data_IF_331881958421
#
_entry.id   IF_331881958421
#
_cell.length_a   1.000
_cell.length_b   1.000
_cell.length_c   1.000
_cell.angle_alpha   90.00
_cell.angle_beta   90.00
_cell.angle_gamma   90.00
#
_symmetry.space_group_name_H-M   'P 1'
#
loop_
_entity.id
_entity.type
_entity.pdbx_description
1 polymer ?
#
# COMPACT_ATOMS: atom_id res chain seq x y z
N UNK A 1 -28.85 -11.91 -1.44
CA UNK A 1 -28.89 -10.93 -2.86
C UNK A 1 -28.28 -9.17 -2.22
N UNK A 2 -27.03 -8.96 -2.86
CA UNK A 2 -26.43 -8.12 -2.45
C UNK A 2 -25.54 -7.92 -3.84
N UNK A 3 -25.73 -7.89 -4.72
CA UNK A 3 -25.14 -8.08 -6.23
C UNK A 3 -25.63 -6.12 -6.85
N UNK A 4 -25.14 -5.29 -6.64
CA UNK A 4 -24.98 -4.26 -7.97
C UNK A 4 -23.83 -3.38 -6.79
N UNK A 5 -22.93 -2.75 -7.98
CA UNK A 5 -22.12 -1.41 -8.17
C UNK A 5 -21.23 -0.81 -7.34
N UNK A 6 -20.10 -1.89 -7.42
CA UNK A 6 -18.84 -1.26 -7.64
C UNK A 6 -18.16 -1.71 -8.92
N UNK A 7 -18.69 -0.95 -10.54
CA UNK A 7 -18.54 -1.19 -11.60
C UNK A 7 -17.31 0.38 -11.16
N UNK A 8 -16.32 -0.04 -11.22
CA UNK A 8 -15.42 1.51 -11.25
C UNK A 8 -15.55 1.81 -12.65
N UNK A 9 -15.84 3.24 -12.47
CA UNK A 9 -15.99 3.83 -13.73
C UNK A 9 -14.73 3.86 -15.11
N UNK A 10 -14.61 3.18 -15.71
CA UNK A 10 -13.78 2.66 -16.47
C UNK A 10 -13.28 3.78 -17.30
N UNK A 11 -12.35 4.53 -16.85
CA UNK A 11 -12.38 5.63 -18.32
C UNK A 11 -12.29 4.93 -19.81
N UNK A 12 -13.06 5.85 -20.56
CA UNK A 12 -13.71 5.69 -21.57
C UNK A 12 -12.39 5.33 -22.81
N UNK A 13 -11.15 6.36 -22.83
CA UNK A 13 -9.69 6.02 -23.17
C UNK A 13 -8.87 4.81 -23.00
N UNK A 14 -9.01 4.44 -22.03
CA UNK A 14 -8.77 3.64 -21.69
C UNK A 14 -9.24 1.94 -22.07
N UNK A 15 -10.57 1.73 -22.08
CA UNK A 15 -11.56 0.78 -22.33
C UNK A 15 -11.03 0.58 -23.92
N UNK A 16 -10.70 2.05 -24.81
CA UNK A 16 -10.34 1.51 -26.24
C UNK A 16 -9.02 1.58 -26.08
N UNK A 17 -8.33 2.11 -24.97
CA UNK A 17 -6.64 1.19 -24.99
C UNK A 17 -6.58 -0.09 -25.20
N UNK A 18 -7.66 -0.78 -24.92
CA UNK A 18 -7.59 -2.22 -24.71
C UNK A 18 -7.97 -2.99 -25.73
N UNK A 19 -8.73 -2.62 -26.39
CA UNK A 19 -9.40 -2.96 -27.77
C UNK A 19 -8.22 -3.33 -28.89
N UNK A 20 -7.65 -1.87 -28.56
CA UNK A 20 -6.31 -2.22 -29.83
C UNK A 20 -5.15 -2.97 -29.86
N UNK A 21 -5.38 -2.66 -28.33
CA UNK A 21 -3.98 -4.04 -27.56
C UNK A 21 -4.64 -5.02 -28.15
N UNK A 22 -5.36 -5.46 -28.06
CA UNK A 22 -6.07 -7.03 -28.73
C UNK A 22 -6.05 -7.05 -30.05
N UNK A 23 -6.17 -5.78 -30.99
CA UNK A 23 -5.95 -5.58 -32.07
C UNK A 23 -4.60 -6.00 -32.38
N UNK A 24 -3.02 -5.26 -31.85
CA UNK A 24 -2.36 -5.15 -31.92
C UNK A 24 -1.44 -6.61 -31.84
N UNK A 25 -2.53 -7.45 -30.54
CA UNK A 25 -2.16 -9.01 -30.72
C UNK A 25 -2.83 -9.95 -31.88
N UNK A 26 -3.46 -9.55 -32.82
CA UNK A 26 -4.16 -10.28 -34.29
C UNK A 26 -3.28 -9.77 -35.31
N UNK A 27 -2.57 -8.34 -34.92
CA UNK A 27 -1.26 -7.97 -36.12
C UNK A 27 0.08 -8.64 -35.92
N UNK A 28 0.31 -8.99 -34.66
CA UNK A 28 1.30 -9.74 -34.53
C UNK A 28 1.22 -11.35 -34.57
N UNK A 29 0.51 -11.88 -34.31
CA UNK A 29 0.03 -13.18 -34.46
C UNK A 29 0.02 -13.13 -36.13
N UNK A 30 -0.21 -11.91 -36.84
CA UNK A 30 0.05 -12.57 -38.59
C UNK A 30 1.30 -11.96 -39.22
N UNK A 31 1.98 -11.47 -38.22
CA UNK A 31 3.11 -11.04 -38.89
C UNK A 31 3.26 -9.70 -39.34
N UNK A 32 2.08 -8.83 -38.93
CA UNK A 32 2.16 -7.42 -39.69
C UNK A 32 2.29 -6.13 -38.39
N UNK A 33 2.87 -5.43 -38.82
CA UNK A 33 3.48 -4.15 -37.51
C UNK A 33 2.14 -3.99 -36.57
N UNK A 34 2.61 -3.91 -35.22
CA UNK A 34 1.37 -3.29 -34.68
C UNK A 34 1.41 -1.93 -34.44
N UNK A 35 0.37 -1.53 -34.44
CA UNK A 35 -0.19 0.02 -34.05
C UNK A 35 0.95 1.17 -32.80
N UNK A 36 1.04 0.33 -31.75
CA UNK A 36 1.32 0.83 -31.01
C UNK A 36 2.73 1.43 -31.38
N UNK A 37 3.52 -0.15 -31.83
CA UNK A 37 4.89 -0.10 -31.90
C UNK A 37 5.82 1.14 -33.63
N UNK A 38 4.39 0.90 -34.07
CA UNK A 38 4.38 2.22 -35.17
C UNK A 38 4.21 3.72 -34.89
N UNK A 39 3.35 4.17 -33.76
CA UNK A 39 3.51 5.17 -33.05
C UNK A 39 4.95 5.51 -32.63
N UNK A 40 5.36 4.32 -31.40
CA UNK A 40 6.55 4.55 -31.43
C UNK A 40 7.83 4.65 -31.92
N UNK A 41 8.05 4.34 -33.37
CA UNK A 41 8.93 4.21 -34.04
C UNK A 41 9.24 5.61 -34.62
N UNK A 42 7.68 5.66 -35.45
CA UNK A 42 7.17 7.23 -35.76
C UNK A 42 7.98 8.22 -35.51
N UNK A 43 7.86 8.35 -33.99
CA UNK A 43 8.24 9.41 -33.04
C UNK A 43 9.93 9.67 -33.02
N UNK A 44 10.34 8.41 -33.00
CA UNK A 44 11.97 8.08 -32.92
C UNK A 44 12.58 8.71 -33.72
N UNK A 45 12.05 8.51 -34.93
CA UNK A 45 12.97 8.28 -36.97
C UNK A 45 12.63 9.55 -37.10
N UNK A 46 12.22 10.39 -36.80
CA UNK A 46 11.69 11.50 -37.20
C UNK A 46 10.84 11.32 -38.69
N UNK A 47 9.74 10.68 -38.71
CA UNK A 47 8.87 10.85 -39.85
C UNK A 47 7.79 11.29 -39.69
N UNK A 48 7.31 12.70 -40.74
CA UNK A 48 6.34 13.41 -40.80
C UNK A 48 4.83 12.69 -40.21
N UNK A 49 4.48 11.93 -40.34
CA UNK A 49 3.50 11.37 -39.50
C UNK A 49 3.82 9.53 -39.33
N UNK A 50 2.85 9.66 -38.38
CA UNK A 50 2.46 7.84 -38.23
C UNK A 50 2.09 7.59 -39.31
N UNK A 51 1.17 7.91 -39.58
CA UNK A 51 0.79 7.22 -41.64
C UNK A 51 1.76 6.99 -42.39
N UNK A 52 2.69 7.87 -42.78
CA UNK A 52 3.55 7.71 -43.49
C UNK A 52 4.42 6.97 -43.37
N UNK A 53 4.85 6.27 -41.89
CA UNK A 53 5.43 5.19 -41.53
C UNK A 53 4.97 3.91 -42.32
N UNK A 54 3.32 4.22 -42.18
CA UNK A 54 2.78 3.38 -42.33
C UNK A 54 2.57 2.61 -43.31
N UNK A 55 2.22 3.48 -44.28
CA UNK A 55 2.33 3.16 -45.77
C UNK A 55 2.86 2.51 -46.39
N UNK A 56 5.14 2.82 -46.30
CA UNK A 56 5.89 2.28 -46.49
C UNK A 56 6.04 0.99 -46.05
N UNK A 57 5.59 0.70 -44.11
CA UNK A 57 5.66 -0.45 -43.05
C UNK A 57 4.38 -1.71 -44.43
N UNK A 58 3.13 -0.94 -44.41
CA UNK A 58 2.60 -1.81 -45.09
C UNK A 58 3.11 -2.52 -46.33
N UNK A 59 3.36 -2.08 -47.04
CA UNK A 59 3.53 -2.21 -48.77
C UNK A 59 4.42 -3.36 -49.17
N UNK A 60 5.44 -3.49 -47.52
CA UNK A 60 6.45 -4.50 -47.91
C UNK A 60 6.01 -5.80 -47.21
N UNK A 61 4.52 -6.19 -46.37
CA UNK A 61 4.20 -6.83 -45.59
C UNK A 61 3.53 -8.16 -46.35
N UNK A 62 3.31 -9.34 -46.00
CA UNK A 62 2.30 -10.44 -46.20
C UNK A 62 1.10 -10.14 -45.27
N UNK A 63 -0.24 -9.96 -45.99
CA UNK A 63 -0.93 -10.23 -45.30
C UNK A 63 -1.92 -11.71 -45.51
N UNK A 64 -1.59 -12.45 -46.11
CA UNK A 64 -2.02 -13.81 -46.07
C UNK A 64 -2.36 -14.18 -44.80
N UNK A 65 -1.45 -14.65 -43.55
CA UNK A 65 -2.40 -14.95 -42.59
C UNK A 65 -3.16 -14.03 -41.34
N UNK A 66 -3.00 -12.87 -41.88
CA UNK A 66 -4.18 -11.63 -41.23
C UNK A 66 -5.63 -11.62 -42.43
N UNK A 67 -5.65 -11.57 -43.24
CA UNK A 67 -6.43 -11.87 -44.31
C UNK A 67 -7.65 -13.47 -43.48
N UNK A 68 -6.98 -14.49 -42.96
CA UNK A 68 -7.48 -15.33 -42.06
C UNK A 68 -8.79 -15.37 -41.33
N UNK A 69 -8.08 -14.23 -40.51
CA UNK A 69 -8.55 -13.41 -39.56
C UNK A 69 -9.16 -12.27 -39.67
N UNK A 70 -9.39 -12.23 -41.04
CA UNK A 70 -10.34 -10.76 -41.47
C UNK A 70 -11.77 -10.72 -40.67
N UNK A 71 -12.56 -11.48 -40.30
CA UNK A 71 -13.85 -11.31 -39.46
C UNK A 71 -13.59 -10.73 -38.12
N UNK A 72 -12.83 -11.70 -37.74
CA UNK A 72 -12.14 -11.57 -36.34
C UNK A 72 -12.12 -9.82 -36.58
N UNK A 73 -10.74 -9.16 -37.18
CA UNK A 73 -10.32 -8.30 -36.94
C UNK A 73 -11.06 -6.92 -37.70
N UNK A 74 -12.41 -6.92 -38.79
CA UNK A 74 -13.16 -6.15 -38.97
C UNK A 74 -13.78 -6.08 -37.24
N UNK A 75 -14.80 -6.90 -36.85
CA UNK A 75 -15.74 -6.67 -35.63
C UNK A 75 -14.83 -5.87 -34.57
N UNK A 76 -13.53 -6.49 -34.66
CA UNK A 76 -12.68 -5.58 -33.52
C UNK A 76 -12.22 -4.06 -33.79
N UNK A 77 -12.52 -3.49 -34.63
CA UNK A 77 -11.99 -2.78 -35.36
C UNK A 77 -13.53 -1.70 -35.26
N UNK A 78 -14.64 -2.35 -35.73
CA UNK A 78 -15.66 -1.85 -35.43
C UNK A 78 -16.20 -1.81 -34.15
N UNK A 79 -15.89 -2.56 -32.81
CA UNK A 79 -16.18 -2.03 -31.77
C UNK A 79 -15.31 -1.01 -31.61
N UNK A 80 -14.25 -0.93 -31.87
CA UNK A 80 -13.22 0.13 -31.31
C UNK A 80 -13.75 1.85 -32.32
N UNK A 81 -14.74 1.88 -32.97
CA UNK A 81 -15.03 2.94 -33.90
C UNK A 81 -16.37 2.93 -32.79
N UNK A 82 -17.10 2.01 -32.48
CA UNK A 82 -18.56 2.28 -32.12
C UNK A 82 -18.41 2.88 -30.81
N UNK A 83 -17.34 2.39 -29.76
CA UNK A 83 -16.74 2.73 -28.02
C UNK A 83 -16.61 4.20 -28.56
N UNK A 84 -15.31 4.83 -29.76
CA UNK A 84 -15.43 6.29 -29.81
C UNK A 84 -16.25 6.88 -30.56
N UNK A 85 -16.95 6.59 -31.10
CA UNK A 85 -18.48 7.77 -32.05
C UNK A 85 -20.06 7.77 -30.42
N UNK A 86 -20.12 6.51 -29.90
CA UNK A 86 -21.11 6.32 -29.14
C UNK A 86 -20.60 7.27 -27.73
N UNK A 87 -19.13 7.36 -27.21
CA UNK A 87 -19.05 7.70 -26.12
C UNK A 87 -19.00 9.20 -26.31
N UNK A 88 -19.99 10.23 -25.16
CA UNK A 88 -19.93 11.27 -25.06
C UNK A 88 -18.17 12.25 -24.73
N UNK A 89 -17.18 10.89 -23.91
CA UNK A 89 -16.20 11.63 -23.84
C UNK A 89 -15.35 11.54 -24.71
N UNK A 90 -15.59 11.65 -25.97
CA UNK A 90 -14.84 11.85 -27.02
C UNK A 90 -15.17 13.03 -28.04
N UNK A 91 -16.35 13.60 -27.82
CA UNK A 91 -17.19 14.43 -28.61
C UNK A 91 -16.01 15.74 -28.71
N UNK A 92 -15.48 15.90 -28.08
CA UNK A 92 -14.41 17.37 -28.63
C UNK A 92 -13.41 16.83 -29.48
N UNK A 93 -12.92 15.84 -29.65
CA UNK A 93 -12.34 15.09 -30.69
C UNK A 93 -12.67 14.87 -32.17
N UNK A 94 -11.88 15.48 -33.18
CA UNK A 94 -12.07 15.14 -34.58
C UNK A 94 -11.37 13.75 -35.04
N UNK A 95 -12.01 13.05 -35.57
CA UNK A 95 -12.01 11.40 -35.80
C UNK A 95 -12.27 11.73 -37.54
N UNK A 96 -11.31 11.00 -37.76
CA UNK A 96 -11.30 11.21 -38.85
C UNK A 96 -12.04 10.14 -39.60
N UNK A 97 -13.06 10.29 -41.54
CA UNK A 97 -14.22 9.30 -41.79
C UNK A 97 -13.81 8.27 -41.75
N UNK A 98 -14.59 7.23 -41.36
CA UNK A 98 -14.80 5.79 -41.78
C UNK A 98 -13.93 5.23 -42.72
N UNK A 99 -13.33 4.19 -42.40
CA UNK A 99 -12.69 3.44 -43.88
C UNK A 99 -13.58 3.05 -44.80
N UNK A 100 -13.32 3.43 -45.93
CA UNK A 100 -13.79 2.91 -47.10
C UNK A 100 -13.89 1.26 -47.15
N UNK A 101 -14.67 0.71 -47.12
CA UNK A 101 -14.28 -0.88 -47.34
C UNK A 101 -14.68 -1.63 -48.69
N UNK A 102 -13.74 -2.10 -49.28
CA UNK A 102 -14.12 -2.47 -50.81
C UNK A 102 -14.01 -3.93 -51.00
N UNK A 103 -13.92 -4.44 -52.25
CA UNK A 103 -14.25 -5.82 -52.22
C UNK A 103 -12.50 -6.39 -52.40
N UNK A 104 -11.51 -5.99 -51.64
CA UNK A 104 -10.18 -6.19 -51.65
C UNK A 104 -9.84 -5.97 -50.22
N UNK A 105 -9.85 -7.50 -49.42
CA UNK A 105 -9.60 -7.61 -48.14
C UNK A 105 -8.73 -6.84 -47.53
N UNK A 106 -7.21 -7.18 -48.76
CA UNK A 106 -5.96 -7.01 -48.52
C UNK A 106 -5.95 -5.01 -47.79
N UNK A 107 -6.40 -4.59 -48.79
CA UNK A 107 -6.59 -3.17 -48.60
C UNK A 107 -7.59 -2.77 -47.78
N UNK A 108 -8.25 -3.30 -47.77
CA UNK A 108 -9.45 -2.85 -46.51
C UNK A 108 -9.08 -3.43 -44.91
N UNK A 109 -8.08 -3.95 -44.80
CA UNK A 109 -7.23 -4.24 -43.64
C UNK A 109 -5.93 -3.25 -43.87
N UNK A 110 -5.23 -2.75 -44.57
CA UNK A 110 -4.45 -1.71 -44.39
C UNK A 110 -4.89 -0.53 -44.35
N UNK A 111 -6.31 0.20 -44.37
CA UNK A 111 -7.44 1.32 -44.26
C UNK A 111 -8.07 1.17 -42.82
N UNK A 112 -7.87 -0.56 -42.12
CA UNK A 112 -8.14 -0.96 -40.87
C UNK A 112 -7.60 -0.50 -39.70
N UNK A 113 -5.83 -0.74 -40.27
CA UNK A 113 -4.75 -0.70 -39.20
C UNK A 113 -4.42 0.96 -39.08
N UNK A 114 -4.33 1.94 -40.60
CA UNK A 114 -4.31 3.50 -40.67
C UNK A 114 -5.33 3.73 -39.60
N UNK A 115 -6.87 3.37 -39.84
CA UNK A 115 -7.50 3.92 -38.90
C UNK A 115 -7.42 3.93 -37.56
N UNK A 116 -6.97 2.85 -37.08
CA UNK A 116 -7.09 2.64 -36.16
C UNK A 116 -5.69 3.22 -35.28
N UNK A 117 -4.77 3.38 -36.18
CA UNK A 117 -3.43 3.96 -35.28
C UNK A 117 -3.83 5.38 -35.07
N UNK A 118 -5.10 6.08 -36.10
CA UNK A 118 -5.32 7.77 -35.90
C UNK A 118 -6.11 7.88 -34.96
N UNK A 119 -6.99 6.76 -34.35
CA UNK A 119 -8.05 6.95 -33.58
C UNK A 119 -6.45 6.49 -31.97
N UNK A 120 -5.61 5.69 -32.18
CA UNK A 120 -5.07 5.73 -31.35
C UNK A 120 -3.87 7.03 -30.78
N UNK A 121 -3.58 8.01 -31.77
CA UNK A 121 -3.37 9.02 -31.81
C UNK A 121 -3.84 10.08 -30.97
N UNK A 122 -4.79 9.78 -31.63
CA UNK A 122 -6.20 11.11 -30.59
C UNK A 122 -6.47 10.85 -29.37
N UNK A 123 -6.43 9.84 -28.75
CA UNK A 123 -6.96 9.43 -28.02
C UNK A 123 -5.61 8.91 -26.61
N UNK A 124 -4.40 9.28 -27.24
CA UNK A 124 -3.10 9.40 -26.77
C UNK A 124 -2.96 9.95 -25.44
N UNK A 125 -3.07 11.67 -25.52
CA UNK A 125 -3.11 12.28 -24.49
C UNK A 125 -4.29 11.55 -23.09
N UNK A 126 -5.28 11.46 -23.71
CA UNK A 126 -6.29 11.49 -22.73
C UNK A 126 -6.04 10.21 -21.94
N UNK A 127 -5.06 9.21 -22.35
CA UNK A 127 -4.79 7.75 -21.58
C UNK A 127 -3.61 8.35 -20.87
N UNK A 128 -2.64 9.27 -21.48
CA UNK A 128 -1.37 9.82 -20.40
C UNK A 128 -1.89 10.61 -19.37
N UNK A 129 -3.06 11.27 -19.65
CA UNK A 129 -3.82 12.19 -18.13
C UNK A 129 -3.96 10.95 -17.45
N UNK A 130 -4.84 9.88 -18.02
CA UNK A 130 -5.44 9.04 -16.83
C UNK A 130 -4.21 8.30 -16.40
N UNK A 131 -3.62 7.69 -16.72
CA UNK A 131 -2.47 7.28 -16.19
C UNK A 131 -1.41 7.95 -15.53
N UNK A 132 -0.95 9.23 -16.07
CA UNK A 132 -0.28 10.21 -15.02
C UNK A 132 -0.89 10.57 -14.18
N UNK A 133 -2.64 10.72 -13.83
CA UNK A 133 -3.21 11.12 -13.10
C UNK A 133 -2.96 9.73 -11.68
N UNK A 134 -3.01 8.45 -11.92
CA UNK A 134 -3.12 7.60 -11.63
C UNK A 134 -1.50 7.49 -10.84
N UNK A 135 -0.68 7.62 -11.58
CA UNK A 135 0.68 7.36 -11.27
C UNK A 135 0.86 8.69 -10.02
N UNK A 136 0.22 9.26 -10.12
CA UNK A 136 0.38 10.53 -9.14
C UNK A 136 -0.01 10.11 -8.16
N UNK A 137 -1.71 10.22 -7.83
CA UNK A 137 -1.99 9.38 -7.23
C UNK A 137 -1.52 8.22 -6.36
N UNK A 138 -0.97 7.48 -6.86
CA UNK A 138 0.11 5.80 -6.32
C UNK A 138 1.36 6.54 -5.79
N UNK A 139 1.85 7.53 -6.33
CA UNK A 139 2.91 7.67 -5.77
C UNK A 139 2.55 8.83 -4.71
N UNK A 140 1.55 10.13 -4.29
CA UNK A 140 1.21 10.52 -3.69
C UNK A 140 0.32 9.31 -2.28
N UNK A 141 0.21 7.96 -2.60
CA UNK A 141 -0.05 7.47 -1.88
C UNK A 141 0.60 6.12 -1.07
N UNK A 142 2.08 6.22 -2.00
CA UNK A 142 3.32 5.77 -1.44
C UNK A 142 4.10 6.72 -0.45
N UNK A 143 3.93 8.10 -0.56
CA UNK A 143 4.34 9.15 0.10
C UNK A 143 3.81 9.03 1.42
N UNK A 144 1.87 8.79 1.37
CA UNK A 144 1.66 9.08 2.38
C UNK A 144 1.56 7.72 2.97
N UNK A 145 1.70 6.38 2.53
CA UNK A 145 2.50 4.95 3.44
C UNK A 145 3.86 5.51 4.03
N UNK A 146 4.81 6.21 2.89
CA UNK A 146 5.90 6.20 4.02
C UNK A 146 6.54 7.28 4.79
N UNK A 147 5.32 8.44 5.17
CA UNK A 147 5.10 9.49 5.75
C UNK A 147 4.52 8.75 6.96
N UNK A 148 3.52 7.70 6.99
CA UNK A 148 2.53 6.92 7.98
C UNK A 148 4.01 6.07 8.79
N UNK A 149 4.40 5.74 7.86
CA UNK A 149 5.51 4.76 8.55
C UNK A 149 6.92 5.58 9.13
N UNK A 150 7.35 6.84 8.81
CA UNK A 150 8.15 7.47 9.22
C UNK A 150 7.72 8.34 10.32
N UNK A 151 6.17 8.67 10.33
CA UNK A 151 5.17 9.58 11.24
C UNK A 151 5.30 8.94 12.70
N UNK A 152 5.66 7.44 12.35
CA UNK A 152 5.25 6.23 13.68
C UNK A 152 7.12 6.18 14.15
N UNK A 153 7.13 7.02 15.08
CA UNK A 153 8.05 7.03 16.52
C UNK A 153 7.73 5.80 16.63
N UNK A 154 9.03 4.55 17.22
CA UNK A 154 8.54 3.38 17.77
C UNK A 154 7.78 3.61 19.18
N UNK A 155 6.77 3.43 19.41
CA UNK A 155 5.95 3.26 20.40
C UNK A 155 5.33 1.94 20.82
N UNK A 156 5.65 1.98 22.06
CA UNK A 156 4.99 0.54 23.17
C UNK A 156 3.24 1.03 23.09
N UNK A 157 2.26 0.26 22.46
CA UNK A 157 1.05 0.44 23.05
C UNK A 157 0.30 -0.48 24.14
N UNK A 158 0.22 0.18 24.98
CA UNK A 158 -0.66 -0.72 25.98
C UNK A 158 -2.33 -0.80 25.92
N UNK A 159 -2.59 -1.78 25.80
CA UNK A 159 -4.30 -2.35 26.51
C UNK A 159 -4.82 -1.58 27.37
N UNK A 160 -6.03 -1.35 26.66
CA UNK A 160 -6.65 -0.42 27.98
C UNK A 160 -6.98 -1.42 28.98
N UNK A 161 -6.92 -2.48 28.88
CA UNK A 161 -6.76 -3.86 30.13
C UNK A 161 -5.43 -3.87 30.95
N UNK A 162 -4.36 -3.96 30.12
CA UNK A 162 -3.07 -3.75 30.65
C UNK A 162 -3.04 -2.05 31.47
N UNK A 163 -3.27 -0.67 30.78
CA UNK A 163 -3.09 0.64 31.43
C UNK A 163 -4.33 0.47 33.02
N UNK A 164 -5.24 -0.08 32.90
CA UNK A 164 -6.14 -0.17 33.73
C UNK A 164 -5.47 -1.31 35.37
N UNK A 165 -4.73 -2.37 34.60
CA UNK A 165 -4.05 -2.88 35.83
C UNK A 165 -2.67 -2.38 35.84
N UNK A 166 -1.91 -1.55 35.35
CA UNK A 166 -0.48 -0.51 35.96
C UNK A 166 -1.37 0.23 36.70
N UNK A 167 -2.55 1.18 36.46
CA UNK A 167 -2.85 1.75 37.25
C UNK A 167 -3.18 1.51 38.59
N UNK A 168 -4.04 0.03 38.83
CA UNK A 168 -3.91 -0.49 40.27
C UNK A 168 -2.74 -1.28 40.86
N UNK A 169 -1.62 -1.69 39.75
CA UNK A 169 -0.61 -2.06 40.75
C UNK A 169 0.32 -0.62 41.20
N UNK A 170 -0.32 0.58 40.70
CA UNK A 170 0.68 1.91 41.19
C UNK A 170 -0.01 1.98 42.58
N UNK A 171 -1.30 2.26 42.71
CA UNK A 171 -2.25 2.26 44.04
C UNK A 171 -1.49 1.45 44.65
N UNK A 172 -1.86 -0.12 44.63
CA UNK A 172 -1.62 -0.74 45.44
C UNK A 172 0.09 -0.66 45.93
N UNK A 173 0.93 0.23 45.02
CA UNK A 173 2.68 -0.06 45.09
C UNK A 173 2.31 1.25 46.48
N UNK A 174 1.36 2.32 46.01
CA UNK A 174 1.67 3.56 46.85
C UNK A 174 1.38 3.18 48.40
N UNK A 175 -0.10 2.67 48.22
CA UNK A 175 -0.42 2.17 49.71
C UNK A 175 0.88 1.36 50.79
N UNK A 176 1.18 0.52 49.76
CA UNK A 176 2.61 -0.50 50.19
C UNK A 176 3.62 0.11 50.86
N UNK A 177 4.23 1.51 50.20
CA UNK A 177 5.25 1.78 50.56
C UNK A 177 4.81 3.14 51.36
N UNK A 178 3.65 3.95 51.55
CA UNK A 178 3.16 4.52 52.56
C UNK A 178 3.04 4.12 53.71
N UNK A 179 2.56 2.97 53.69
CA UNK A 179 2.30 2.07 55.15
C UNK A 179 3.40 1.33 55.65
N UNK A 180 4.83 1.02 55.11
CA UNK A 180 5.62 0.41 55.38
C UNK A 180 6.80 0.74 56.20
N UNK A 181 6.91 0.80 56.99
CA UNK A 181 8.86 1.03 58.23
C UNK A 181 9.59 0.48 57.65
N UNK A 182 9.89 -0.14 56.41
CA UNK A 182 10.71 -0.57 56.01
C UNK A 182 11.81 0.21 55.16
N UNK A 183 10.92 0.98 54.53
CA UNK A 183 11.16 2.33 54.06
C UNK A 183 11.58 4.06 54.38
N UNK A 184 13.19 4.10 54.80
CA UNK A 184 13.50 5.72 55.46
C UNK A 184 13.07 6.52 54.69
N UNK A 185 12.26 7.56 55.02
CA UNK A 185 11.59 8.66 54.97
C UNK A 185 11.83 9.54 53.37
N UNK A 186 13.50 9.37 52.95
CA UNK A 186 13.95 9.88 52.14
C UNK A 186 14.08 8.89 50.59
N UNK A 187 14.04 7.82 51.44
CA UNK A 187 13.81 6.65 50.29
C UNK A 187 12.37 6.72 49.94
N UNK A 188 11.62 6.50 50.79
CA UNK A 188 9.94 6.32 50.46
C UNK A 188 9.61 7.87 49.71
N UNK A 189 10.06 8.79 49.88
CA UNK A 189 9.80 9.75 49.11
C UNK A 189 10.10 9.71 47.51
N UNK A 190 11.37 9.70 47.46
CA UNK A 190 11.72 9.25 46.12
C UNK A 190 11.20 7.74 45.66
N UNK A 191 10.97 6.72 45.81
CA UNK A 191 10.02 6.01 45.73
C UNK A 191 8.72 6.13 44.81
N UNK A 192 7.64 7.20 46.29
CA UNK A 192 6.75 7.80 45.54
C UNK A 192 6.91 8.50 44.47
N UNK A 193 7.78 9.67 44.54
CA UNK A 193 7.99 10.52 43.33
C UNK A 193 8.19 9.55 41.96
N UNK A 194 8.52 8.43 41.72
CA UNK A 194 8.68 7.68 40.35
C UNK A 194 7.83 7.00 40.15
N UNK A 195 6.97 6.54 41.27
CA UNK A 195 5.35 6.25 40.80
C UNK A 195 4.50 7.11 40.27
N UNK A 196 4.54 8.93 41.09
CA UNK A 196 4.04 10.13 40.61
C UNK A 196 4.10 9.91 38.96
N UNK A 197 5.91 10.38 38.68
CA UNK A 197 6.33 10.45 37.07
C UNK A 197 5.79 9.60 36.13
N UNK A 198 5.90 8.21 36.62
CA UNK A 198 5.40 6.91 36.00
C UNK A 198 3.84 7.13 35.72
N UNK A 199 3.21 7.36 36.72
CA UNK A 199 1.42 7.28 36.51
C UNK A 199 1.38 8.74 35.52
N UNK A 200 2.11 9.82 35.59
CA UNK A 200 1.97 10.79 34.94
C UNK A 200 1.96 11.17 33.20
N UNK A 201 2.86 9.78 33.14
CA UNK A 201 2.94 9.62 31.55
C UNK A 201 2.44 8.45 31.12
N UNK A 202 1.51 7.98 31.80
CA UNK A 202 1.02 6.13 31.58
C UNK A 202 -0.03 6.76 30.18
N UNK A 203 0.14 6.75 29.18
CA UNK A 203 -0.81 6.75 27.82
C UNK A 203 -1.01 5.30 27.27
N UNK A 204 -1.88 5.91 26.46
CA UNK A 204 -1.79 4.50 25.37
C UNK A 204 -0.51 4.45 24.60
N UNK A 205 -0.52 4.90 23.91
CA UNK A 205 1.27 4.67 23.26
C UNK A 205 2.02 5.92 23.91
N UNK A 206 3.53 4.84 24.28
CA UNK A 206 4.51 5.89 24.51
C UNK A 206 6.07 5.33 24.25
N UNK A 207 7.06 6.04 23.65
CA UNK A 207 8.25 6.46 23.12
C UNK A 207 8.98 4.78 24.22
N UNK A 208 8.78 5.02 25.06
CA UNK A 208 10.01 3.95 26.05
C UNK A 208 8.92 3.34 26.98
N UNK A 209 9.86 2.37 27.37
CA UNK A 209 9.20 1.76 28.95
C UNK A 209 10.16 1.90 30.02
N UNK A 210 11.32 2.28 29.45
CA UNK A 210 12.59 2.67 30.69
C UNK A 210 12.46 2.85 32.13
N UNK A 211 11.11 3.47 32.53
CA UNK A 211 10.64 4.22 33.90
C UNK A 211 10.05 2.87 35.00
N UNK A 212 9.42 2.09 33.53
CA UNK A 212 9.34 0.32 34.55
C UNK A 212 10.53 -0.14 34.47
N UNK A 213 11.63 0.03 33.58
CA UNK A 213 12.56 -1.34 34.06
C UNK A 213 13.35 -0.50 35.72
N UNK A 214 13.69 1.01 35.61
CA UNK A 214 13.90 1.91 37.04
C UNK A 214 13.70 1.47 37.86
N UNK A 215 12.16 0.89 38.01
CA UNK A 215 11.62 0.34 38.93
C UNK A 215 12.24 -0.99 39.77
N UNK A 216 12.41 -2.33 38.54
CA UNK A 216 13.10 -3.28 38.42
C UNK A 216 14.48 -3.16 39.62
N UNK A 217 14.78 -1.94 39.16
CA UNK A 217 16.46 -1.66 39.78
C UNK A 217 15.88 -1.71 41.24
N UNK A 218 15.05 -0.89 41.52
CA UNK A 218 14.64 -0.44 42.79
C UNK A 218 14.45 -1.62 43.66
N UNK A 219 13.77 -2.94 42.92
CA UNK A 219 13.04 -3.74 43.74
C UNK A 219 14.26 -4.41 43.69
N UNK A 220 14.77 -5.17 43.07
CA UNK A 220 16.66 -5.47 43.49
C UNK A 220 17.40 -5.29 44.67
N UNK A 221 16.90 -3.58 44.82
CA UNK A 221 17.91 -3.04 46.16
C UNK A 221 16.67 -3.47 47.10
N UNK A 222 15.61 -2.86 47.15
CA UNK A 222 14.82 -3.43 48.26
C UNK A 222 14.84 -4.91 48.88
N UNK A 223 14.87 -5.98 47.92
CA UNK A 223 15.14 -7.69 48.20
C UNK A 223 16.41 -7.98 49.08
N UNK A 224 17.03 -7.17 48.24
CA UNK A 224 18.67 -7.41 48.58
C UNK A 224 18.48 -6.62 50.05
N UNK A 225 18.45 -6.11 50.49
CA UNK A 225 18.51 -4.79 51.63
C UNK A 225 17.58 -5.83 52.60
N UNK A 226 16.16 -5.96 52.81
CA UNK A 226 14.78 -6.02 53.27
C UNK A 226 14.58 -7.79 53.58
N UNK A 227 15.15 -8.89 52.47
CA UNK A 227 14.63 -9.79 51.82
C UNK A 227 13.12 -10.03 51.79
N UNK A 228 13.00 -11.13 52.67
CA UNK A 228 11.62 -11.23 52.35
C UNK A 228 10.58 -9.89 53.06
N UNK A 229 10.61 -9.56 53.78
CA UNK A 229 9.88 -8.47 53.85
C UNK A 229 9.56 -7.64 53.07
N UNK A 230 10.43 -7.48 51.76
CA UNK A 230 10.27 -6.92 50.83
C UNK A 230 9.29 -6.98 49.45
N UNK A 231 9.21 -8.45 50.02
CA UNK A 231 8.30 -9.65 48.95
C UNK A 231 7.05 -8.60 48.59
N UNK A 232 5.89 -8.24 49.30
CA UNK A 232 4.85 -7.35 48.74
C UNK A 232 5.28 -6.65 48.04
N UNK A 233 6.18 -5.55 48.32
CA UNK A 233 6.51 -4.53 47.13
C UNK A 233 7.11 -5.04 45.83
N UNK A 234 8.19 -6.14 45.88
CA UNK A 234 8.98 -6.83 44.98
C UNK A 234 7.87 -7.77 43.92
N UNK A 235 6.96 -8.57 43.98
CA UNK A 235 6.06 -9.10 43.98
C UNK A 235 4.95 -7.83 42.73
N UNK A 236 4.36 -6.85 43.37
CA UNK A 236 3.91 -5.63 42.50
C UNK A 236 4.90 -5.03 41.50
N UNK A 237 6.19 -4.89 41.72
CA UNK A 237 7.17 -4.53 40.38
C UNK A 237 7.29 -5.67 39.73
N UNK A 238 7.54 -6.96 39.77
CA UNK A 238 7.37 -8.22 38.86
C UNK A 238 6.04 -8.12 37.97
N UNK A 239 5.31 -7.91 38.65
CA UNK A 239 3.85 -8.09 37.55
C UNK A 239 3.42 -6.58 36.94
N UNK A 240 4.36 -5.69 37.37
CA UNK A 240 4.19 -4.29 36.15
C UNK A 240 5.37 -4.61 35.29
N UNK A 241 6.20 -5.33 35.56
CA UNK A 241 7.27 -5.66 34.70
C UNK A 241 7.09 -5.91 33.64
N UNK A 242 6.27 -8.01 33.88
CA UNK A 242 5.44 -8.56 32.97
C UNK A 242 4.78 -7.92 31.92
N UNK A 243 3.92 -7.06 32.15
CA UNK A 243 2.87 -6.25 31.48
C UNK A 243 4.00 -5.15 30.16
N UNK A 244 4.88 -4.74 30.97
CA UNK A 244 6.01 -4.05 30.62
C UNK A 244 6.59 -4.62 29.22
N UNK A 245 6.79 -6.11 29.60
CA UNK A 245 7.89 -6.95 28.61
C UNK A 245 6.72 -7.45 27.43
N UNK A 246 5.38 -7.93 27.84
CA UNK A 246 4.47 -8.38 26.90
C UNK A 246 4.57 -6.74 25.91
N UNK A 247 3.90 -6.09 26.41
CA UNK A 247 3.95 -4.64 25.53
C UNK A 247 5.01 -4.85 24.60
N UNK A 248 6.62 -4.65 25.16
CA UNK A 248 7.71 -4.36 24.34
C UNK A 248 7.87 -5.53 23.25
N UNK A 249 7.59 -6.94 23.73
CA UNK A 249 7.63 -8.17 23.37
C UNK A 249 6.43 -8.20 21.75
N UNK A 250 5.17 -7.61 21.88
CA UNK A 250 4.14 -7.36 21.14
C UNK A 250 4.92 -6.00 19.67
N UNK A 251 5.49 -5.21 20.09
CA UNK A 251 5.80 -3.87 19.65
C UNK A 251 7.51 -4.62 19.28
N UNK A 252 7.88 -5.37 19.41
CA UNK A 252 9.62 -5.72 18.85
C UNK A 252 9.27 -6.93 17.77
N UNK A 253 7.65 -7.46 17.90
CA UNK A 253 7.46 -8.58 17.03
C UNK A 253 8.01 -10.01 17.23
N UNK A 254 7.82 -10.20 18.40
CA UNK A 254 8.17 -11.45 19.36
C UNK A 254 7.53 -12.14 19.39
N UNK A 255 7.32 -13.64 19.40
CA UNK A 255 6.57 -14.55 19.40
C UNK A 255 6.38 -14.76 20.79
N UNK A 256 4.39 -14.75 20.56
CA UNK A 256 3.61 -14.46 22.03
C UNK A 256 3.89 -15.66 23.35
N UNK A 257 4.68 -16.43 22.60
CA UNK A 257 4.86 -17.65 23.60
C UNK A 257 5.89 -17.12 24.56
N UNK A 258 7.24 -16.35 24.46
CA UNK A 258 8.39 -15.99 24.95
C UNK A 258 7.74 -15.07 26.67
N UNK A 259 8.05 -15.58 27.34
CA UNK A 259 7.40 -14.95 28.95
C UNK A 259 9.23 -14.14 28.69
N UNK A 260 9.26 -13.22 29.99
CA UNK A 260 10.86 -12.64 30.41
C UNK A 260 11.42 -13.35 31.09
N UNK A 261 13.04 -13.86 30.15
CA UNK A 261 13.89 -15.13 30.10
C UNK A 261 14.55 -14.43 31.96
N UNK A 262 14.58 -13.19 32.00
CA UNK A 262 15.18 -12.14 33.16
C UNK A 262 14.23 -12.48 34.15
N UNK A 263 13.00 -12.29 34.27
CA UNK A 263 11.87 -12.78 35.29
C UNK A 263 11.47 -14.14 36.09
N UNK A 264 11.78 -14.96 35.20
CA UNK A 264 11.49 -16.64 34.90
C UNK A 264 12.90 -16.95 36.34
N UNK A 265 12.64 -17.16 37.62
CA UNK A 265 13.03 -17.87 38.79
C UNK A 265 12.42 -17.61 39.53
N UNK A 266 11.37 -18.57 40.01
CA UNK A 266 10.78 -18.93 41.13
C UNK A 266 11.06 -20.38 41.53
N UNK A 267 12.26 -21.00 41.08
CA UNK A 267 13.11 -21.80 41.58
C UNK A 267 14.19 -21.67 42.59
N UNK A 268 14.19 -22.28 43.56
CA UNK A 268 14.78 -21.83 44.62
C UNK A 268 16.08 -22.14 44.09
N UNK A 269 17.64 -22.03 44.47
CA UNK A 269 18.52 -22.13 45.02
C UNK A 269 19.25 -23.74 45.12
#
# INVERSE_FOLDING_TARGET
>A
MTDKNDKEMSNPAIEVEKLIRQFDQILSEAGVVQVNHSIAVSKKENHESVLDYLVTALENMSFVKLQQKYQQTLELVAEIVANVEEEPYFNHLKFPPLPKVGHNNTENLKEFIRYVAFIREIIQPLIDDEVGSNRRNQFLSAIYNKKKILDKGFFYEFTDGDLKRIQAIINELRDQIGESDLFEEDHRRRLLRRLEALQSEMHKKMSDVDRIWGLVGDAGIAIGKFGKDAKPFVDRIKELSQIAWKTQARAEELPSSITNPLLENDGEP
#
